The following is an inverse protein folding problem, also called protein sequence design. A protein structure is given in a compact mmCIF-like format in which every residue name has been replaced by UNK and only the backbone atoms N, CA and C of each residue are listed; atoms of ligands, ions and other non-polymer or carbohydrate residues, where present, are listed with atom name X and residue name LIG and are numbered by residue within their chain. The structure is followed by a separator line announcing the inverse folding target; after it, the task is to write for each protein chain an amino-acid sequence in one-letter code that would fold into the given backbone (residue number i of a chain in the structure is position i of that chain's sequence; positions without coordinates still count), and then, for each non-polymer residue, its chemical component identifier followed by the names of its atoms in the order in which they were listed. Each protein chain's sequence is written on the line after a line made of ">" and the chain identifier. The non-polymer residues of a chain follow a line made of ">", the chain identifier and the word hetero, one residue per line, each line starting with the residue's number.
data_IF_765724832668
#
_entry.id   IF_765724832668
#
_cell.length_a   1.000
_cell.length_b   1.000
_cell.length_c   1.000
_cell.angle_alpha   90.00
_cell.angle_beta   90.00
_cell.angle_gamma   90.00
#
_symmetry.space_group_name_H-M   'P 1'
#
loop_
_entity.id
_entity.type
_entity.pdbx_description
1 polymer ?
#
# COMPACT_ATOMS: atom_id res chain seq x y z
N UNK A 1 24.58 -7.88 6.98
CA UNK A 1 25.40 -7.00 7.63
C UNK A 1 26.86 -7.43 7.75
N UNK A 2 27.17 -9.15 8.35
CA UNK A 2 28.76 -9.38 8.09
C UNK A 2 28.92 -9.71 6.23
N UNK A 3 28.46 -10.18 5.62
CA UNK A 3 28.52 -10.71 3.99
C UNK A 3 29.03 -8.76 3.43
N UNK A 4 27.72 -8.08 3.96
CA UNK A 4 27.98 -6.15 2.98
C UNK A 4 29.38 -5.47 3.87
N UNK A 5 29.59 -5.88 4.70
CA UNK A 5 30.67 -5.02 5.24
C UNK A 5 31.92 -5.93 4.92
N UNK A 6 31.83 -6.99 4.19
CA UNK A 6 33.25 -7.90 3.90
C UNK A 6 33.05 -7.21 2.32
N UNK A 7 32.07 -6.91 1.87
CA UNK A 7 32.25 -6.38 0.09
C UNK A 7 32.49 -5.17 0.17
N UNK A 8 32.05 -3.90 1.14
CA UNK A 8 32.71 -2.75 1.11
C UNK A 8 34.52 -2.44 1.42
N UNK A 9 34.81 -3.57 2.39
CA UNK A 9 36.33 -3.63 2.81
C UNK A 9 36.97 -4.37 1.65
N UNK A 10 36.21 -5.27 0.87
CA UNK A 10 36.77 -5.84 -0.66
C UNK A 10 36.73 -4.34 -1.73
N UNK A 11 36.11 -3.79 -1.61
CA UNK A 11 36.11 -2.40 -2.42
C UNK A 11 37.14 -1.65 -2.01
N UNK A 12 37.42 -1.17 -0.48
CA UNK A 12 38.48 -0.91 0.19
C UNK A 12 40.00 -0.92 -0.11
N UNK A 13 40.15 -1.86 -0.12
CA UNK A 13 41.13 -2.69 -0.82
C UNK A 13 41.41 -2.81 -2.40
N UNK A 14 40.78 -2.86 -3.30
CA UNK A 14 40.67 -2.51 -4.79
C UNK A 14 41.33 -1.84 -5.17
N UNK A 15 40.63 -0.35 -4.64
CA UNK A 15 41.41 1.00 -4.90
C UNK A 15 42.24 1.46 -4.56
N UNK A 16 43.26 1.32 -3.28
CA UNK A 16 44.38 1.32 -2.90
C UNK A 16 45.50 0.73 -3.90
N UNK A 17 45.05 -0.50 -4.42
CA UNK A 17 45.72 -1.58 -4.60
C UNK A 17 46.05 -1.19 -6.56
N UNK A 18 45.11 -0.63 -6.66
CA UNK A 18 45.31 -0.38 -8.49
C UNK A 18 45.40 0.89 -8.13
N UNK A 19 45.15 2.15 -7.54
CA UNK A 19 45.51 3.27 -7.92
C UNK A 19 47.09 3.23 -8.06
N UNK A 20 48.17 2.76 -7.14
CA UNK A 20 49.48 2.46 -7.36
C UNK A 20 50.26 1.81 -8.33
N UNK A 21 49.42 0.75 -8.99
CA UNK A 21 49.78 0.54 -10.34
C UNK A 21 49.64 0.87 -11.92
N UNK A 22 48.39 2.17 -11.37
CA UNK A 22 47.87 2.99 -12.65
C UNK A 22 49.03 3.67 -13.30
N UNK A 23 50.41 3.88 -12.76
CA UNK A 23 51.49 5.32 -12.90
C UNK A 23 51.90 5.24 -13.95
N UNK A 24 52.07 3.73 -14.56
CA UNK A 24 53.30 3.20 -15.52
C UNK A 24 52.58 3.70 -16.93
N UNK A 25 50.84 3.72 -17.63
CA UNK A 25 50.64 3.42 -18.58
C UNK A 25 49.71 4.39 -19.35
N UNK A 26 49.94 5.19 -20.16
CA UNK A 26 48.79 6.76 -20.67
C UNK A 26 47.87 5.84 -21.44
N UNK A 27 47.72 4.74 -22.02
CA UNK A 27 46.52 4.32 -23.12
C UNK A 27 45.43 3.44 -22.40
N UNK A 28 46.11 2.75 -21.21
CA UNK A 28 44.92 2.33 -19.56
C UNK A 28 43.95 3.18 -18.84
N UNK A 29 44.31 4.70 -18.95
CA UNK A 29 43.23 5.43 -18.30
C UNK A 29 42.01 5.60 -18.71
N UNK A 30 41.60 5.85 -20.09
CA UNK A 30 40.05 5.92 -21.03
C UNK A 30 39.67 4.51 -20.30
N UNK A 31 40.17 3.39 -20.57
CA UNK A 31 39.63 2.23 -20.04
C UNK A 31 38.90 2.02 -18.63
N UNK A 32 40.27 2.26 -17.41
CA UNK A 32 39.90 2.47 -16.49
C UNK A 32 39.17 3.34 -15.82
N UNK A 33 39.25 4.28 -16.54
CA UNK A 33 37.96 6.14 -16.03
C UNK A 33 36.00 5.20 -16.48
N UNK A 34 36.29 4.78 -17.61
CA UNK A 34 34.75 4.35 -18.01
C UNK A 34 34.47 2.37 -17.48
N UNK A 35 35.47 1.95 -16.72
CA UNK A 35 35.15 0.95 -15.92
C UNK A 35 34.67 0.97 -14.88
N UNK A 36 35.70 2.29 -13.74
CA UNK A 36 35.41 2.87 -12.96
C UNK A 36 34.17 4.04 -12.74
N UNK A 37 33.32 4.48 -14.10
CA UNK A 37 31.84 5.03 -14.08
C UNK A 37 31.10 4.13 -14.25
N UNK A 38 30.91 2.90 -15.01
CA UNK A 38 30.45 1.89 -14.81
C UNK A 38 30.18 1.38 -13.71
N UNK A 39 31.09 0.92 -12.85
CA UNK A 39 31.37 0.06 -11.71
C UNK A 39 30.33 1.45 -10.63
N UNK A 40 30.62 2.27 -10.79
CA UNK A 40 30.13 3.32 -9.95
C UNK A 40 28.46 3.57 -10.39
N UNK A 41 28.18 3.66 -11.43
CA UNK A 41 26.80 3.57 -11.88
C UNK A 41 26.16 2.16 -11.21
N UNK A 42 27.03 1.10 -11.26
CA UNK A 42 26.34 -0.19 -11.20
C UNK A 42 26.02 0.27 -9.77
N UNK A 43 27.18 0.40 -8.65
CA UNK A 43 27.07 0.44 -7.43
C UNK A 43 25.96 1.81 -7.02
N UNK A 44 25.94 2.85 -7.77
CA UNK A 44 24.18 3.62 -7.65
C UNK A 44 23.04 3.21 -7.90
N UNK A 45 22.90 1.87 -8.70
CA UNK A 45 21.90 1.08 -9.24
C UNK A 45 21.51 0.48 -8.42
N UNK A 46 22.52 -0.21 -7.41
CA UNK A 46 22.76 -1.65 -6.94
C UNK A 46 22.31 -0.88 -5.62
N UNK A 47 22.61 0.68 -5.20
CA UNK A 47 22.37 1.23 -3.88
C UNK A 47 20.99 1.52 -3.72
N UNK A 48 20.57 2.10 -4.91
CA UNK A 48 19.17 2.36 -5.09
C UNK A 48 18.18 1.43 -5.16
N UNK A 49 18.51 0.20 -5.71
CA UNK A 49 17.70 -1.27 -5.23
C UNK A 49 17.40 -1.35 -4.37
N UNK A 50 18.59 -1.06 -2.57
CA UNK A 50 18.68 -1.86 -1.44
C UNK A 50 18.24 -0.90 -1.04
N UNK A 51 17.69 0.68 -0.93
CA UNK A 51 16.89 1.44 -0.41
C UNK A 51 15.58 1.15 -0.16
N UNK A 52 15.28 1.22 -1.75
CA UNK A 52 13.79 0.32 -2.04
C UNK A 52 13.15 -0.28 -0.97
N UNK A 53 13.62 -1.44 -0.76
CA UNK A 53 12.61 -2.45 -0.20
C UNK A 53 12.47 -1.89 1.02
N UNK A 54 13.64 -1.09 2.05
CA UNK A 54 13.59 -0.85 3.43
C UNK A 54 12.48 0.07 3.54
N UNK A 55 11.95 0.84 2.19
CA UNK A 55 10.76 1.94 2.94
C UNK A 55 9.06 0.78 2.59
N UNK A 56 9.67 0.11 1.57
CA UNK A 56 8.40 -0.91 1.38
C UNK A 56 8.25 -1.90 2.62
N UNK A 57 9.49 -2.58 2.74
CA UNK A 57 9.49 -3.48 4.72
C UNK A 57 9.09 -2.69 5.54
N UNK A 58 9.17 -1.32 5.56
CA UNK A 58 8.71 0.01 6.87
C UNK A 58 7.46 -0.58 7.13
N UNK A 59 6.68 0.15 5.74
CA UNK A 59 5.20 0.24 5.30
C UNK A 59 4.88 -0.98 5.71
N UNK A 60 4.96 -2.05 5.34
CA UNK A 60 4.26 -3.12 5.63
C UNK A 60 4.63 -3.99 7.32
N UNK A 61 5.79 -3.80 7.36
CA UNK A 61 5.89 -3.99 9.15
C UNK A 61 4.78 -3.07 9.75
N UNK A 62 4.78 -2.22 9.70
CA UNK A 62 4.00 -0.95 10.27
C UNK A 62 2.66 -1.56 10.23
N UNK A 63 1.85 -1.79 9.24
CA UNK A 63 0.54 -2.33 9.29
C UNK A 63 0.09 -4.06 9.71
N UNK A 64 1.19 -4.71 9.42
CA UNK A 64 1.13 -5.76 10.31
C UNK A 64 1.18 -5.94 11.76
N UNK A 65 2.09 -4.98 12.06
CA UNK A 65 2.82 -5.44 13.15
C UNK A 65 3.60 -5.89 13.82
N UNK A 66 3.95 -7.14 12.71
CA UNK A 66 5.02 -7.91 12.19
C UNK A 66 6.12 -8.09 11.40
N UNK A 67 7.22 -8.40 11.73
CA UNK A 67 7.82 -8.28 10.12
C UNK A 67 7.85 -9.21 8.97
N UNK A 68 8.39 -8.81 7.76
CA UNK A 68 8.29 -9.52 6.77
C UNK A 68 9.15 -10.71 7.07
N UNK A 69 8.70 -12.18 6.15
CA UNK A 69 9.73 -12.97 5.86
C UNK A 69 10.56 -12.60 4.80
N UNK A 70 11.91 -13.26 4.80
CA UNK A 70 13.00 -13.24 3.85
C UNK A 70 12.56 -13.36 2.87
N UNK A 71 11.53 -14.27 1.81
CA UNK A 71 11.18 -14.11 0.88
C UNK A 71 9.94 -13.14 0.66
N UNK A 72 9.26 -12.37 1.29
CA UNK A 72 8.77 -11.47 1.00
C UNK A 72 9.50 -10.28 0.88
N UNK A 73 10.93 -10.19 1.77
CA UNK A 73 11.69 -9.49 1.70
C UNK A 73 12.06 -9.55 0.09
N UNK A 74 12.83 -10.64 -0.21
CA UNK A 74 12.90 -10.79 -1.69
C UNK A 74 12.32 -10.43 -3.19
N UNK A 75 11.10 -10.82 -2.60
CA UNK A 75 9.86 -10.48 -3.36
C UNK A 75 9.91 -8.83 -4.18
N UNK A 76 10.00 -8.15 -2.96
CA UNK A 76 10.45 -6.25 -2.89
C UNK A 76 11.44 -6.39 -3.45
N UNK A 77 12.30 -6.83 -3.18
CA UNK A 77 13.82 -6.42 -3.96
C UNK A 77 13.63 -7.06 -5.49
N UNK A 78 12.92 -7.90 -5.67
CA UNK A 78 13.30 -8.24 -7.38
C UNK A 78 12.48 -7.47 -8.25
N UNK A 79 11.49 -7.01 -7.53
CA UNK A 79 10.38 -6.22 -8.51
C UNK A 79 10.17 -4.72 -7.66
N UNK A 80 10.90 -4.34 -6.85
CA UNK A 80 10.71 -2.74 -6.96
C UNK A 80 11.72 -2.10 -7.74
N UNK A 81 10.80 -1.25 -8.77
CA UNK A 81 11.89 -0.37 -9.62
C UNK A 81 11.89 0.63 -8.85
N UNK A 82 13.24 1.19 -9.01
CA UNK A 82 13.59 2.77 -8.51
C UNK A 82 13.48 3.75 -10.02
N UNK A 83 13.19 4.69 -9.26
CA UNK A 83 13.38 6.37 -9.56
C UNK A 83 14.04 7.48 -9.52
N UNK A 84 14.36 8.18 -9.87
CA UNK A 84 15.20 9.94 -9.79
C UNK A 84 14.10 10.43 -10.00
N UNK A 85 13.08 11.02 -9.79
CA UNK A 85 12.34 11.93 -10.81
C UNK A 85 12.10 12.77 -9.31
N UNK A 86 12.38 13.99 -9.41
CA UNK A 86 12.50 14.93 -8.59
C UNK A 86 11.86 16.39 -8.87
N UNK A 87 11.09 17.02 -8.22
CA UNK A 87 10.31 18.24 -8.40
C UNK A 87 10.02 18.86 -7.05
N UNK A 88 10.58 20.49 -7.18
CA UNK A 88 10.70 21.12 -5.40
C UNK A 88 9.62 22.53 -5.99
N UNK A 89 8.84 23.07 -5.16
CA UNK A 89 8.24 23.84 -4.91
C UNK A 89 7.87 24.82 -4.07
N UNK A 90 8.04 25.81 -3.80
CA UNK A 90 8.39 26.40 -2.63
C UNK A 90 9.27 26.21 -1.20
N UNK A 91 10.23 25.19 -1.90
CA UNK A 91 11.71 24.95 -0.63
C UNK A 91 10.93 23.52 -0.26
N UNK A 92 9.91 22.89 -0.76
CA UNK A 92 9.46 21.64 -1.02
C UNK A 92 9.96 20.66 -1.92
N UNK A 93 10.63 19.63 -1.26
CA UNK A 93 10.79 18.52 -2.87
C UNK A 93 10.50 17.10 -2.44
N UNK A 94 9.80 17.10 -3.22
CA UNK A 94 9.06 15.50 -3.82
C UNK A 94 10.09 14.86 -4.83
N UNK A 95 10.27 13.58 -4.26
CA UNK A 95 11.04 12.37 -5.02
C UNK A 95 10.28 11.49 -5.38
N UNK A 96 10.02 11.10 -6.57
CA UNK A 96 9.55 9.24 -6.74
C UNK A 96 10.93 8.62 -6.15
N UNK A 97 10.88 7.72 -5.56
CA UNK A 97 12.02 6.72 -5.17
C UNK A 97 11.76 5.65 -5.97
N UNK A 98 10.69 5.11 -5.23
CA UNK A 98 10.20 3.30 -6.27
C UNK A 98 8.93 3.24 -6.64
N UNK A 99 9.02 2.68 -7.11
CA UNK A 99 7.22 2.23 -7.67
C UNK A 99 7.20 0.06 -7.36
N UNK A 100 6.22 -0.58 -7.01
CA UNK A 100 5.71 -1.69 -7.30
C UNK A 100 4.51 -1.92 -7.76
N UNK A 101 3.80 -2.80 -8.68
CA UNK A 101 2.92 -2.76 -9.57
C UNK A 101 2.40 -4.00 -9.84
N UNK A 102 1.21 -4.69 -9.64
CA UNK A 102 0.64 -5.08 -10.45
C UNK A 102 -0.54 -5.27 -11.20
N UNK A 103 -1.18 -6.17 -11.93
CA UNK A 103 -2.90 -5.34 -12.54
C UNK A 103 -3.80 -4.69 -11.62
N UNK A 104 -3.50 -4.99 -10.59
CA UNK A 104 -4.78 -4.18 -9.91
C UNK A 104 -4.41 -3.29 -8.92
N UNK A 105 -3.09 -3.19 -8.64
CA UNK A 105 -2.53 -2.16 -7.57
C UNK A 105 -1.05 -2.13 -7.75
N UNK A 106 -0.98 -0.88 -7.59
CA UNK A 106 0.06 -0.06 -7.45
C UNK A 106 0.80 0.76 -6.21
N UNK A 107 1.78 0.42 -4.82
CA UNK A 107 2.40 0.74 -4.41
C UNK A 107 3.69 1.96 -4.91
N UNK A 108 3.76 3.13 -4.74
CA UNK A 108 4.07 4.14 -5.08
C UNK A 108 4.77 4.61 -3.86
N UNK A 109 6.59 4.92 -3.47
CA UNK A 109 7.31 5.79 -2.86
C UNK A 109 8.07 7.25 -3.13
N UNK A 110 7.35 8.27 -2.77
CA UNK A 110 8.11 9.63 -2.54
C UNK A 110 8.97 9.65 -1.70
N UNK A 111 9.81 10.51 -1.66
CA UNK A 111 10.67 10.95 -0.20
C UNK A 111 9.99 12.76 -0.27
N UNK A 112 9.62 13.05 0.88
CA UNK A 112 9.88 14.39 0.82
C UNK A 112 10.95 14.93 1.71
N UNK A 113 11.17 16.18 1.88
CA UNK A 113 12.29 16.82 2.03
C UNK A 113 11.31 18.47 2.30
N UNK A 114 11.38 19.16 3.56
CA UNK A 114 10.63 20.21 3.50
C UNK A 114 11.92 21.07 4.06
N UNK A 115 11.70 22.66 3.99
CA UNK A 115 12.94 23.49 4.54
C UNK A 115 13.22 23.59 5.62
N UNK A 116 14.71 23.17 6.06
CA UNK A 116 15.09 22.65 7.45
C UNK A 116 14.72 23.95 8.78
N UNK A 117 14.01 24.21 8.53
CA UNK A 117 13.53 25.19 9.92
C UNK A 117 11.73 24.27 10.17
N UNK A 118 11.40 23.19 9.18
CA UNK A 118 10.01 22.54 9.60
C UNK A 118 10.76 21.49 9.72
N UNK A 119 9.71 21.15 10.93
CA UNK A 119 9.83 19.61 11.70
C UNK A 119 8.79 19.05 11.32
N UNK A 120 8.89 17.63 10.87
CA UNK A 120 7.75 16.95 10.13
C UNK A 120 7.91 15.29 11.03
N UNK A 121 8.69 15.67 12.40
CA UNK A 121 8.78 14.65 13.35
C UNK A 121 7.69 14.16 14.16
N UNK A 122 7.01 14.82 14.35
CA UNK A 122 5.60 15.10 14.88
C UNK A 122 4.45 13.86 14.31
N UNK A 123 4.74 14.13 12.49
CA UNK A 123 3.60 13.26 11.99
C UNK A 123 4.22 11.44 11.77
N UNK A 124 5.11 11.39 12.27
CA UNK A 124 5.88 9.81 12.46
C UNK A 124 5.54 9.26 13.93
N UNK A 125 4.87 10.23 15.05
CA UNK A 125 4.78 10.05 16.62
C UNK A 125 2.91 9.81 16.63
N UNK A 126 2.54 8.57 16.57
CA UNK A 126 0.81 7.85 17.03
C UNK A 126 1.05 9.00 18.34
N UNK A 127 1.62 9.40 19.13
CA UNK A 127 1.57 10.30 20.56
C UNK A 127 0.74 11.65 20.32
N UNK A 128 1.37 12.15 18.91
CA UNK A 128 0.74 13.60 18.80
C UNK A 128 -0.21 13.66 17.95
N UNK A 129 -1.04 12.57 17.52
CA UNK A 129 -1.86 12.73 15.81
C UNK A 129 -2.07 13.56 15.13
N UNK A 130 -0.54 13.99 14.96
CA UNK A 130 -0.22 14.98 14.03
C UNK A 130 -0.01 13.89 12.41
N UNK A 131 -0.73 14.94 11.75
CA UNK A 131 -0.98 14.09 10.23
C UNK A 131 -0.67 14.70 9.02
N UNK A 132 0.32 14.32 8.20
CA UNK A 132 0.21 15.07 6.85
C UNK A 132 -0.89 14.81 6.20
N UNK A 133 -1.80 15.82 5.27
CA UNK A 133 -3.29 15.45 4.55
C UNK A 133 -2.35 16.25 3.13
N UNK A 134 -2.70 15.42 2.12
CA UNK A 134 -2.65 15.94 0.56
C UNK A 134 -3.75 16.38 -0.09
N UNK A 135 -4.46 17.91 0.23
CA UNK A 135 -5.90 17.58 -0.50
C UNK A 135 -5.68 17.91 -2.16
N UNK A 136 -4.84 17.68 -2.86
CA UNK A 136 -5.55 17.71 -3.71
C UNK A 136 -4.29 16.54 -5.19
N UNK A 137 -4.03 15.44 -3.68
CA UNK A 137 -3.58 14.00 -4.24
C UNK A 137 -4.55 13.62 -5.46
N UNK A 138 -3.87 13.12 -6.08
CA UNK A 138 -4.40 12.34 -7.33
C UNK A 138 -3.45 11.42 -8.23
N UNK A 139 -3.93 10.03 -8.78
CA UNK A 139 -3.27 9.02 -9.49
C UNK A 139 -4.38 9.37 -10.40
N UNK A 140 -4.01 9.30 -12.43
CA UNK A 140 -4.66 9.11 -12.84
C UNK A 140 -3.70 8.14 -13.85
N UNK A 141 -4.64 6.80 -14.13
CA UNK A 141 -4.10 6.08 -15.13
C UNK A 141 -4.25 6.40 -16.38
N UNK A 142 -2.96 6.30 -17.34
CA UNK A 142 -3.28 6.53 -18.82
C UNK A 142 -4.83 5.38 -19.55
N UNK A 143 -5.55 6.49 -20.38
CA UNK A 143 -6.72 6.54 -20.58
C UNK A 143 -7.64 6.24 -19.51
N UNK A 144 -7.69 6.47 -18.34
CA UNK A 144 -8.75 6.11 -17.59
C UNK A 144 -9.12 8.11 -17.97
N UNK A 145 -10.37 7.61 -17.45
CA UNK A 145 -11.49 9.28 -17.38
C UNK A 145 -11.88 9.53 -15.78
N UNK A 146 -11.61 8.46 -14.95
CA UNK A 146 -11.05 8.59 -13.74
C UNK A 146 -10.13 8.64 -12.77
N UNK A 147 -10.13 9.47 -11.51
CA UNK A 147 -8.79 8.88 -10.72
C UNK A 147 -8.92 7.57 -10.32
N UNK A 148 -7.63 7.15 -10.02
CA UNK A 148 -7.79 6.03 -9.09
C UNK A 148 -8.06 6.37 -8.01
N UNK A 149 -8.25 5.42 -6.94
CA UNK A 149 -8.12 5.50 -5.41
C UNK A 149 -7.08 5.58 -5.31
N UNK A 150 -6.94 6.02 -3.49
CA UNK A 150 -5.27 6.52 -3.30
C UNK A 150 -5.50 6.26 -1.76
N UNK A 151 -4.83 5.21 -1.54
CA UNK A 151 -4.65 5.21 0.45
C UNK A 151 -2.84 5.94 0.31
N UNK A 152 -2.68 6.51 1.28
CA UNK A 152 -1.04 6.60 1.64
C UNK A 152 -0.70 6.50 3.19
N UNK A 153 0.35 6.34 3.58
CA UNK A 153 0.66 6.27 4.54
C UNK A 153 2.41 6.87 4.68
N UNK A 154 2.42 7.82 5.89
CA UNK A 154 3.66 8.20 6.34
C UNK A 154 4.57 7.57 7.01
N UNK A 155 6.60 7.39 6.72
CA UNK A 155 7.06 6.48 7.19
C UNK A 155 8.67 7.30 7.07
N UNK A 156 8.94 6.98 8.24
CA UNK A 156 9.98 7.20 8.82
C UNK A 156 11.46 6.96 7.39
N UNK A 157 11.88 7.97 6.89
CA UNK A 157 13.37 7.71 5.89
C UNK A 157 14.21 7.00 6.17
N UNK A 158 14.71 7.05 7.87
CA UNK A 158 15.48 6.24 8.36
C UNK A 158 17.27 7.15 8.47
N UNK A 159 16.79 8.76 7.60
CA UNK A 159 18.30 9.47 8.02
C UNK A 159 18.48 9.96 8.77
N UNK A 160 17.60 9.92 10.08
CA UNK A 160 17.27 11.04 11.11
C UNK A 160 17.55 12.44 10.98
N UNK A 161 16.84 12.80 9.92
CA UNK A 161 16.88 14.51 9.49
C UNK A 161 14.92 14.71 10.14
N UNK A 162 14.93 16.13 10.61
CA UNK A 162 13.36 16.21 11.26
C UNK A 162 12.50 16.68 10.34
N UNK A 163 13.18 16.84 8.77
CA UNK A 163 12.57 17.81 7.88
C UNK A 163 12.30 16.91 6.61
N UNK A 164 12.67 15.37 6.82
CA UNK A 164 12.82 14.11 5.85
C UNK A 164 11.89 13.27 6.09
N UNK A 165 10.98 12.22 5.53
CA UNK A 165 10.20 11.43 5.37
C UNK A 165 9.73 10.95 4.20
N UNK A 166 9.29 9.74 4.12
CA UNK A 166 8.60 8.91 3.04
C UNK A 166 7.34 9.33 2.95
N UNK A 167 6.68 8.61 1.84
CA UNK A 167 5.32 8.71 1.70
C UNK A 167 5.22 7.57 0.57
N UNK A 168 4.31 6.21 1.09
CA UNK A 168 4.13 5.45 0.57
C UNK A 168 2.44 5.38 0.13
N UNK A 169 2.33 5.48 -1.39
CA UNK A 169 1.16 5.61 -1.58
C UNK A 169 0.45 4.09 -2.25
N UNK A 170 -0.70 3.77 -2.14
CA UNK A 170 -1.23 2.50 -2.20
C UNK A 170 -2.10 3.69 -3.65
N UNK A 171 -2.08 2.61 -4.89
CA UNK A 171 -2.67 2.96 -5.56
C UNK A 171 -3.75 2.13 -6.63
N UNK A 172 -4.79 2.20 -6.46
CA UNK A 172 -5.81 1.52 -7.17
C UNK A 172 -6.59 2.28 -8.00
N UNK A 173 -6.45 1.32 -9.74
CA UNK A 173 -7.33 2.23 -11.04
C UNK A 173 -8.81 1.47 -10.24
N UNK A 174 -9.72 2.96 -10.68
CA UNK A 174 -11.38 2.72 -11.37
C UNK A 174 -11.22 1.88 -12.57
N UNK A 175 -11.23 0.86 -12.69
CA UNK A 175 -11.33 0.04 -14.39
C UNK A 175 -12.62 -0.16 -14.25
N UNK A 176 -13.69 0.11 -15.37
CA UNK A 176 -14.59 -0.70 -15.80
C UNK A 176 -14.68 -1.75 -15.57
N UNK A 177 -15.44 -2.88 -15.74
CA UNK A 177 -15.99 -3.88 -15.38
C UNK A 177 -15.57 -4.69 -16.72
N UNK A 178 -14.15 -5.77 -17.08
CA UNK A 178 -14.17 -6.24 -18.70
C UNK A 178 -13.24 -5.30 -18.96
N UNK A 179 -12.80 -4.05 -18.87
CA UNK A 179 -11.41 -3.57 -18.85
C UNK A 179 -10.03 -3.98 -18.86
N UNK A 180 -8.96 -3.65 -19.95
CA UNK A 180 -7.89 -4.32 -19.42
C UNK A 180 -7.54 -3.57 -18.39
N UNK A 181 -6.32 -4.25 -17.68
CA UNK A 181 -5.48 -3.79 -16.96
C UNK A 181 -5.03 -2.50 -17.13
N UNK A 182 -5.56 -1.22 -15.80
CA UNK A 182 -4.50 0.18 -15.84
C UNK A 182 -3.11 0.19 -15.45
N UNK A 183 -2.73 -0.64 -15.55
CA UNK A 183 -1.03 -0.90 -14.99
C UNK A 183 -0.50 -2.14 -16.29
N UNK A 184 0.89 -1.83 -16.64
CA UNK A 184 1.55 -2.67 -17.15
C UNK A 184 2.34 -2.13 -17.94
N UNK A 185 3.34 -2.97 -18.73
CA UNK A 185 3.96 -2.52 -19.63
C UNK A 185 3.60 -1.50 -20.63
N UNK A 186 4.62 -0.30 -20.87
CA UNK A 186 4.42 0.56 -21.55
C UNK A 186 2.84 1.40 -20.89
N UNK A 187 2.23 1.45 -20.03
CA UNK A 187 0.82 2.19 -19.70
C UNK A 187 2.07 3.32 -18.34
N UNK A 188 1.36 4.05 -17.81
CA UNK A 188 1.83 5.51 -17.67
C UNK A 188 0.43 6.10 -16.96
N UNK A 189 0.80 6.65 -15.65
CA UNK A 189 -0.16 7.02 -14.73
C UNK A 189 0.85 8.57 -14.44
N UNK A 190 0.24 9.32 -14.12
CA UNK A 190 0.40 10.93 -13.72
C UNK A 190 -0.36 10.69 -12.16
N UNK A 191 0.80 11.00 -11.34
CA UNK A 191 0.43 11.33 -10.15
C UNK A 191 0.82 12.73 -9.53
N UNK A 192 -0.11 13.60 -9.59
CA UNK A 192 -0.20 15.12 -8.80
C UNK A 192 -0.44 14.96 -7.26
N UNK A 193 0.38 15.89 -6.90
CA UNK A 193 0.09 16.65 -5.41
C UNK A 193 -0.07 17.82 -5.73
N UNK A 194 -1.19 18.51 -4.83
CA UNK A 194 -1.31 19.71 -4.58
C UNK A 194 -1.50 20.20 -3.13
N UNK A 195 -0.44 21.08 -2.55
CA UNK A 195 -0.57 21.76 -1.17
C UNK A 195 -0.25 20.27 0.25
N UNK A 196 0.33 21.13 0.74
CA UNK A 196 0.93 19.96 2.13
C UNK A 196 0.21 20.62 3.23
N UNK A 197 -0.31 19.72 3.69
CA UNK A 197 -1.18 20.56 5.35
C UNK A 197 -0.74 19.50 6.31
N UNK A 198 -0.63 20.24 7.58
CA UNK A 198 -0.28 19.15 8.62
C UNK A 198 -1.61 19.84 9.56
N UNK A 199 -2.15 18.70 9.97
CA UNK A 199 -3.43 18.19 11.09
C UNK A 199 -2.68 17.97 11.98
N UNK A 200 -3.77 18.93 12.99
CA UNK A 200 -3.28 18.59 14.36
C UNK A 200 -4.47 17.96 15.19
N UNK A 201 -4.32 17.51 16.41
CA UNK A 201 -5.38 16.97 17.46
C UNK A 201 -5.30 18.24 18.80
N UNK A 202 -6.09 18.83 19.15
CA UNK A 202 -6.33 19.45 20.37
C UNK A 202 -7.00 18.76 21.94
N UNK A 203 -6.04 18.16 22.30
CA UNK A 203 -6.42 17.03 22.83
C UNK A 203 -7.47 17.42 24.32
N UNK A 204 -6.80 18.81 24.42
CA UNK A 204 -7.23 19.69 25.99
C UNK A 204 -8.72 20.40 25.94
N UNK A 205 -8.78 20.72 24.21
CA UNK A 205 -10.32 21.16 23.88
C UNK A 205 -11.21 19.88 23.60
N UNK A 206 -10.49 18.57 23.34
CA UNK A 206 -11.64 17.52 23.51
C UNK A 206 -12.32 17.43 24.77
N UNK A 207 -11.29 17.23 26.22
CA UNK A 207 -11.35 16.74 27.29
C UNK A 207 -12.54 18.12 28.07
N UNK A 208 -12.30 19.55 27.11
CA UNK A 208 -13.19 20.52 27.62
C UNK A 208 -14.68 20.50 26.98
N UNK A 209 -14.61 19.95 25.72
CA UNK A 209 -15.99 19.25 24.76
C UNK A 209 -16.65 18.31 26.00
N UNK A 210 -15.72 17.13 26.18
CA UNK A 210 -16.23 15.53 27.18
C UNK A 210 -16.91 16.24 28.30
N UNK A 211 -15.97 17.02 29.17
CA UNK A 211 -16.55 17.32 30.37
C UNK A 211 -17.96 18.34 30.18
N UNK A 212 -17.71 19.13 29.52
CA UNK A 212 -18.85 20.59 29.69
C UNK A 212 -20.05 19.78 28.90
N UNK A 213 -19.70 20.44 27.21
CA UNK A 213 -21.41 20.51 26.21
C UNK A 213 -21.89 18.85 26.32
N UNK A 214 -20.58 17.89 26.01
CA UNK A 214 -21.35 16.33 25.78
C UNK A 214 -20.92 15.43 26.92
N UNK A 215 -21.15 16.23 28.31
CA UNK A 215 -20.83 15.08 29.20
C UNK A 215 -21.79 14.00 29.37
N UNK A 216 -21.54 12.67 29.41
CA UNK A 216 -22.06 11.99 29.49
C UNK A 216 -23.02 11.24 28.25
N UNK A 217 -22.42 11.86 26.83
CA UNK A 217 -23.00 11.11 25.56
C UNK A 217 -21.66 10.84 24.92
N UNK A 218 -22.43 9.67 24.66
CA UNK A 218 -21.96 8.25 24.09
C UNK A 218 -21.34 8.68 22.57
N UNK A 219 -22.34 9.55 21.84
CA UNK A 219 -22.67 9.86 20.28
C UNK A 219 -22.83 11.18 20.47
N UNK A 220 -22.03 11.87 19.68
CA UNK A 220 -22.08 13.42 19.89
C UNK A 220 -21.42 13.86 18.50
N UNK A 221 -21.94 14.97 17.78
CA UNK A 221 -21.56 15.02 16.37
C UNK A 221 -21.35 16.98 16.70
N UNK A 222 -19.96 16.93 16.28
CA UNK A 222 -19.33 18.23 16.58
C UNK A 222 -20.22 18.79 15.44
N UNK A 223 -20.02 20.42 16.10
CA UNK A 223 -20.05 21.52 14.89
C UNK A 223 -18.91 22.09 14.36
N UNK A 224 -19.31 22.53 12.66
CA UNK A 224 -18.35 22.84 11.69
C UNK A 224 -16.89 23.61 13.19
N UNK A 225 -17.13 24.40 13.56
CA UNK A 225 -16.32 25.55 14.55
C UNK A 225 -15.42 24.23 15.60
N UNK A 226 -16.42 23.62 16.04
CA UNK A 226 -15.58 22.80 16.80
C UNK A 226 -15.01 21.84 16.37
N UNK A 227 -14.92 21.11 15.21
CA UNK A 227 -14.38 20.10 14.32
C UNK A 227 -12.84 21.19 14.41
N UNK A 228 -13.71 21.88 13.47
CA UNK A 228 -12.02 22.92 12.55
C UNK A 228 -11.07 23.45 14.32
N UNK A 229 -11.41 23.12 15.50
CA UNK A 229 -10.58 23.85 17.07
C UNK A 229 -9.97 22.29 17.37
N UNK A 230 -10.75 21.73 17.28
CA UNK A 230 -10.42 19.77 17.44
C UNK A 230 -9.44 19.63 16.52
N UNK A 231 -9.26 19.99 14.86
CA UNK A 231 -8.60 18.89 14.42
C UNK A 231 -7.88 20.68 13.92
N UNK A 232 -6.71 20.84 14.60
CA UNK A 232 -6.22 22.49 13.34
C UNK A 232 -5.23 21.75 12.32
N UNK A 233 -5.59 22.96 11.03
CA UNK A 233 -5.03 22.30 9.92
C UNK A 233 -3.72 23.70 9.81
N UNK A 234 -2.85 23.41 9.29
CA UNK A 234 -1.50 24.09 9.31
C UNK A 234 -1.08 23.86 7.44
N UNK A 235 -1.40 24.86 6.57
CA UNK A 235 -0.99 24.70 5.23
C UNK A 235 0.58 24.90 5.63
N UNK A 236 1.67 24.06 5.54
CA UNK A 236 3.07 23.74 5.31
C UNK A 236 3.29 24.58 3.76
N UNK A 237 2.66 24.18 2.63
CA UNK A 237 3.29 24.82 2.06
C UNK A 237 2.17 25.20 1.06
N UNK A 238 1.93 25.83 -0.32
CA UNK A 238 0.49 25.84 -1.26
C UNK A 238 2.29 25.72 -2.71
N UNK A 239 1.54 24.40 -3.28
CA UNK A 239 2.58 23.92 -4.02
C UNK A 239 2.00 23.06 -5.24
N UNK A 240 2.42 22.83 -6.01
CA UNK A 240 1.95 21.47 -7.32
C UNK A 240 3.31 20.67 -7.31
N UNK A 241 2.94 19.23 -7.32
CA UNK A 241 4.22 18.75 -7.77
C UNK A 241 3.46 17.56 -9.56
N UNK A 242 4.05 17.10 -10.01
CA UNK A 242 3.08 16.19 -11.47
C UNK A 242 4.55 15.22 -11.82
N UNK A 243 4.49 13.67 -11.47
CA UNK A 243 4.88 12.61 -12.06
C UNK A 243 4.06 11.94 -12.91
N UNK A 244 5.06 11.75 -14.22
CA UNK A 244 4.46 10.46 -14.83
C UNK A 244 5.28 9.17 -14.59
N UNK A 245 4.82 8.08 -14.29
CA UNK A 245 5.43 7.25 -13.67
C UNK A 245 4.75 6.07 -14.37
N UNK A 246 5.76 5.22 -15.56
CA UNK A 246 5.59 3.78 -15.80
C UNK A 246 5.20 2.77 -15.01
N UNK A 247 4.10 2.22 -14.39
CA UNK A 247 3.76 0.88 -13.45
C UNK A 247 3.95 -0.25 -13.79
N UNK A 248 5.13 -0.28 -14.25
CA UNK A 248 5.80 -2.08 -14.71
C UNK A 248 5.04 -2.79 -13.70
N UNK A 249 4.27 -3.95 -14.40
CA UNK A 249 3.67 -5.24 -13.51
C UNK A 249 5.05 -6.11 -13.22
N UNK A 250 4.61 -6.43 -12.03
CA UNK A 250 5.95 -7.40 -11.83
C UNK A 250 5.55 -8.97 -12.27
N UNK A 251 6.39 -9.59 -13.20
CA UNK A 251 6.18 -10.66 -13.57
C UNK A 251 6.18 -11.97 -12.74
N UNK A 252 5.89 -11.84 -11.67
CA UNK A 252 5.63 -12.62 -10.40
C UNK A 252 4.61 -14.46 -10.37
N UNK A 253 4.07 -14.29 -11.59
CA UNK A 253 3.11 -14.94 -11.60
C UNK A 253 1.78 -15.10 -11.05
N UNK A 254 0.49 -15.60 -11.30
CA UNK A 254 -0.73 -15.68 -11.00
C UNK A 254 -0.72 -17.74 -10.03
N UNK A 255 -1.30 -17.72 -8.64
CA UNK A 255 -2.17 -18.77 -8.47
C UNK A 255 -3.58 -19.14 -8.13
N UNK A 256 -3.85 -19.91 -9.23
CA UNK A 256 -5.40 -20.02 -9.22
C UNK A 256 -5.77 -21.18 -8.24
N UNK A 257 -6.43 -20.88 -7.12
CA UNK A 257 -7.26 -21.82 -6.17
C UNK A 257 -8.08 -22.62 -6.34
N UNK A 258 -9.18 -22.12 -7.71
CA UNK A 258 -10.40 -23.06 -7.95
C UNK A 258 -10.04 -24.08 -9.50
N UNK A 259 -10.64 -25.27 -9.34
CA UNK A 259 -10.83 -25.91 -10.86
C UNK A 259 -12.25 -26.16 -11.10
N UNK A 260 -12.99 -26.25 -10.16
CA UNK A 260 -15.01 -25.88 -9.70
C UNK A 260 -15.28 -24.86 -8.98
N UNK A 261 -16.50 -24.40 -8.84
CA UNK A 261 -17.16 -23.46 -8.02
C UNK A 261 -17.43 -23.87 -7.10
N UNK A 262 -17.50 -22.93 -5.82
CA UNK A 262 -17.64 -23.56 -4.62
C UNK A 262 -18.38 -22.44 -3.81
N UNK A 263 -19.31 -22.97 -2.85
CA UNK A 263 -20.90 -22.07 -2.71
C UNK A 263 -20.11 -22.20 -1.03
N UNK A 264 -19.92 -20.77 -0.23
CA UNK A 264 -19.60 -20.30 1.02
C UNK A 264 -20.76 -19.54 1.09
N UNK A 265 -20.72 -19.67 2.61
CA UNK A 265 -21.63 -18.15 3.22
C UNK A 265 -20.78 -16.85 3.78
N UNK A 266 -21.29 -15.73 3.02
CA UNK A 266 -20.48 -14.81 2.98
C UNK A 266 -21.69 -13.57 3.60
N UNK A 267 -21.14 -12.14 4.23
CA UNK A 267 -21.56 -11.62 4.72
C UNK A 267 -22.35 -10.42 3.12
N UNK A 268 -23.30 -9.99 2.86
CA UNK A 268 -23.74 -9.41 1.67
C UNK A 268 -24.32 -8.40 2.39
N UNK A 269 -24.20 -7.22 2.01
CA UNK A 269 -24.36 -5.94 2.03
C UNK A 269 -25.41 -5.21 0.80
N UNK A 270 -26.89 -5.22 1.13
CA UNK A 270 -27.90 -5.31 0.31
C UNK A 270 -27.98 -3.59 0.49
N UNK A 271 -28.67 -2.77 -0.78
CA UNK A 271 -29.45 -1.09 -1.09
C UNK A 271 -30.90 -1.33 -0.37
N UNK A 272 -30.82 -0.68 0.35
CA UNK A 272 -32.43 -0.78 0.59
C UNK A 272 -33.35 -0.42 0.34
N UNK A 273 -34.55 0.07 0.42
CA UNK A 273 -35.80 0.68 -0.34
C UNK A 273 -35.16 2.45 -0.14
N UNK A 274 -34.67 2.84 0.19
CA UNK A 274 -33.57 4.18 0.12
C UNK A 274 -32.67 4.26 -0.85
N UNK A 275 -31.93 5.03 -1.42
CA UNK A 275 -30.15 5.01 -1.39
C UNK A 275 -29.31 5.18 -0.56
N UNK A 276 -29.68 5.37 0.36
CA UNK A 276 -28.83 5.58 1.94
C UNK A 276 -29.49 4.13 3.29
N UNK A 277 -30.33 3.04 2.38
CA UNK A 277 -30.34 2.06 3.49
C UNK A 277 -29.59 1.16 3.20
N UNK A 278 -28.58 0.60 3.71
CA UNK A 278 -28.14 -1.02 3.68
C UNK A 278 -28.64 -1.97 4.66
N UNK A 279 -29.17 -2.90 4.32
CA UNK A 279 -29.16 -4.51 4.52
C UNK A 279 -27.69 -5.14 4.30
N UNK A 280 -27.73 -5.90 5.97
CA UNK A 280 -26.91 -6.48 5.89
C UNK A 280 -27.26 -8.23 6.12
N UNK A 281 -26.76 -9.08 5.55
CA UNK A 281 -27.33 -10.26 5.35
C UNK A 281 -26.39 -11.58 5.02
N UNK A 282 -26.57 -12.81 5.76
CA UNK A 282 -25.88 -13.46 5.51
C UNK A 282 -26.59 -14.94 4.52
N UNK A 283 -25.41 -14.27 3.03
CA UNK A 283 -25.82 -15.68 1.89
C UNK A 283 -25.18 -16.07 1.36
N UNK A 284 -25.59 -17.54 0.98
CA UNK A 284 -24.85 -18.33 -0.24
C UNK A 284 -24.51 -17.50 -1.20
N UNK A 285 -23.19 -17.62 -1.39
CA UNK A 285 -21.96 -17.26 -2.74
C UNK A 285 -21.73 -18.17 -3.33
N UNK A 286 -21.61 -18.26 -4.51
CA UNK A 286 -21.11 -18.90 -5.48
C UNK A 286 -19.98 -18.41 -6.20
N UNK A 287 -18.61 -19.04 -5.26
CA UNK A 287 -17.30 -18.42 -6.10
C UNK A 287 -16.98 -19.42 -7.07
N UNK A 288 -16.61 -18.93 -8.32
CA UNK A 288 -16.41 -19.13 -9.27
C UNK A 288 -14.99 -19.60 -9.93
N UNK A 289 -13.76 -18.26 -9.56
CA UNK A 289 -12.71 -18.43 -9.56
C UNK A 289 -12.00 -17.61 -8.63
N UNK A 290 -10.81 -18.07 -7.71
CA UNK A 290 -9.60 -17.35 -7.28
C UNK A 290 -8.52 -17.07 -7.57
N UNK A 291 -8.16 -15.92 -7.82
CA UNK A 291 -6.42 -15.20 -8.72
C UNK A 291 -5.63 -14.87 -7.65
N UNK A 292 -5.09 -15.50 -6.73
CA UNK A 292 -3.63 -14.62 -6.04
C UNK A 292 -2.49 -13.98 -6.39
N UNK A 293 -2.32 -12.92 -6.53
CA UNK A 293 -1.20 -12.38 -7.31
C UNK A 293 -0.53 -12.11 -5.81
N UNK A 294 0.94 -11.48 -5.87
CA UNK A 294 1.84 -10.98 -4.82
C UNK A 294 0.98 -9.93 -4.09
N UNK A 295 0.58 -9.09 -4.21
CA UNK A 295 -0.04 -8.03 -3.73
C UNK A 295 -1.31 -7.78 -3.44
N UNK A 296 -2.35 -8.74 -4.18
CA UNK A 296 -3.84 -8.94 -4.70
C UNK A 296 -4.32 -10.44 -4.67
N UNK A 297 -5.27 -10.45 -4.13
CA UNK A 297 -6.43 -11.56 -4.69
C UNK A 297 -7.88 -11.25 -5.42
N UNK A 298 -7.91 -11.98 -6.12
CA UNK A 298 -8.87 -11.43 -7.42
C UNK A 298 -9.84 -13.05 -6.97
N UNK A 299 -11.51 -12.20 -6.16
CA UNK A 299 -12.43 -13.11 -5.94
C UNK A 299 -13.67 -12.93 -7.24
N UNK A 300 -13.81 -13.67 -8.03
CA UNK A 300 -14.89 -13.39 -9.04
C UNK A 300 -15.88 -14.81 -8.51
N UNK A 301 -17.44 -14.15 -8.87
CA UNK A 301 -18.49 -14.80 -7.75
C UNK A 301 -19.77 -15.17 -8.26
N UNK A 302 -20.88 -15.82 -8.35
CA UNK A 302 -21.84 -15.01 -8.88
C UNK A 302 -22.52 -14.58 -8.14
N UNK A 303 -23.39 -13.24 -8.42
CA UNK A 303 -23.64 -12.53 -7.63
C UNK A 303 -25.16 -12.96 -7.01
N UNK A 304 -25.27 -12.58 -5.66
CA UNK A 304 -26.23 -13.45 -4.94
C UNK A 304 -27.90 -12.68 -5.62
N UNK A 305 -28.71 -13.69 -5.98
CA UNK A 305 -30.28 -12.83 -5.88
C UNK A 305 -30.70 -12.05 -5.38
N UNK A 306 -31.49 -11.03 -5.15
CA UNK A 306 -32.10 -10.02 -6.36
C UNK A 306 -30.12 -9.28 -6.94
N UNK A 307 -29.54 -9.67 -7.96
CA UNK A 307 -28.43 -8.88 -8.45
C UNK A 307 -28.25 -7.65 -8.36
N UNK A 308 -29.37 -6.57 -8.58
CA UNK A 308 -29.76 -5.34 -8.78
C UNK A 308 -29.74 -4.53 -7.10
N UNK A 309 -29.80 -5.26 -6.02
CA UNK A 309 -29.78 -4.54 -5.07
C UNK A 309 -28.21 -4.78 -4.06
N UNK A 310 -27.22 -5.57 -4.73
CA UNK A 310 -26.17 -6.10 -4.19
C UNK A 310 -25.50 -4.76 -4.37
N UNK A 311 -24.19 -5.12 -3.02
CA UNK A 311 -23.32 -3.68 -3.35
C UNK A 311 -22.00 -4.12 -2.73
N UNK A 312 -21.84 -5.24 -2.32
CA UNK A 312 -21.06 -5.93 -1.52
C UNK A 312 -20.73 -6.84 -1.13
N UNK A 313 -19.45 -8.09 -1.03
CA UNK A 313 -19.87 -9.22 -0.86
C UNK A 313 -17.92 -9.25 0.41
N UNK A 314 -17.95 -10.42 0.99
CA UNK A 314 -16.74 -10.12 1.82
C UNK A 314 -16.23 -9.26 2.54
N UNK A 315 -17.00 -8.56 2.81
CA UNK A 315 -16.62 -6.66 3.88
C UNK A 315 -15.94 -7.60 5.19
N UNK A 316 -15.24 -6.75 5.79
CA UNK A 316 -14.84 -7.31 7.55
C UNK A 316 -15.75 -7.09 8.43
N UNK A 317 -16.44 -7.94 8.59
CA UNK A 317 -17.37 -8.32 9.47
C UNK A 317 -17.07 -7.03 10.94
N UNK A 318 -15.55 -6.90 10.93
CA UNK A 318 -15.64 -5.77 12.51
C UNK A 318 -15.89 -4.48 12.08
N UNK A 319 -16.00 -4.30 10.92
CA UNK A 319 -16.47 -2.50 10.64
C UNK A 319 -18.19 -2.72 11.24
N UNK A 320 -19.08 -3.68 11.21
CA UNK A 320 -20.41 -3.58 11.84
C UNK A 320 -20.40 -4.08 13.22
N UNK A 321 -19.54 -4.73 14.24
CA UNK A 321 -19.35 -5.04 15.65
C UNK A 321 -20.05 -4.19 16.68
N UNK A 322 -20.08 -3.02 16.19
CA UNK A 322 -20.85 -2.15 17.29
C UNK A 322 -22.35 -1.67 17.04
N UNK A 323 -22.56 -2.14 15.77
CA UNK A 323 -24.14 -2.31 15.91
C UNK A 323 -24.73 -2.96 16.18
N UNK A 324 -26.04 -2.33 17.11
CA UNK A 324 -27.35 -3.11 17.84
C UNK A 324 -27.81 -3.88 17.10
N UNK A 325 -27.61 -5.12 16.80
CA UNK A 325 -28.26 -6.60 15.77
C UNK A 325 -27.61 -7.12 14.78
N UNK A 326 -26.24 -6.26 14.66
CA UNK A 326 -25.08 -7.11 13.73
C UNK A 326 -24.97 -8.47 13.66
N UNK A 327 -25.66 -8.86 12.02
CA UNK A 327 -25.40 -10.51 11.92
C UNK A 327 -23.77 -10.52 12.13
N UNK A 328 -23.03 -10.03 11.84
CA UNK A 328 -21.72 -10.65 11.81
C UNK A 328 -20.42 -10.76 12.76
N UNK A 329 -21.26 -11.36 13.95
CA UNK A 329 -20.43 -11.88 15.49
C UNK A 329 -20.21 -12.77 15.29
N UNK A 330 -20.33 -13.65 14.45
CA UNK A 330 -19.32 -14.85 14.01
C UNK A 330 -18.52 -14.73 13.15
N UNK A 331 -18.56 -13.95 11.95
CA UNK A 331 -17.91 -14.31 10.38
C UNK A 331 -16.47 -13.61 10.93
N UNK A 332 -15.21 -14.78 10.79
CA UNK A 332 -14.18 -14.11 10.66
C UNK A 332 -14.27 -13.09 9.31
N UNK A 333 -12.41 -12.71 9.12
CA UNK A 333 -12.52 -12.29 7.96
C UNK A 333 -11.95 -13.12 6.77
N UNK A 334 -12.22 -12.80 5.75
CA UNK A 334 -11.16 -13.34 4.97
C UNK A 334 -9.61 -13.38 4.73
N UNK A 335 -9.08 -14.63 5.15
CA UNK A 335 -7.36 -14.48 5.38
C UNK A 335 -7.07 -15.86 4.60
N UNK A 336 -5.44 -14.87 3.91
CA UNK A 336 -4.85 -15.79 3.48
C UNK A 336 -3.75 -16.82 4.61
N UNK A 337 -3.42 -17.86 4.33
CA UNK A 337 -2.52 -18.37 5.33
C UNK A 337 -1.97 -19.60 4.39
N UNK A 338 -0.32 -19.30 4.84
CA UNK A 338 0.65 -19.17 4.04
C UNK A 338 0.91 -21.43 5.00
N UNK A 339 2.36 -21.75 4.38
CA UNK A 339 2.25 -23.24 4.62
C UNK A 339 2.82 -23.21 6.10
N UNK A 340 3.48 -22.39 6.64
CA UNK A 340 4.04 -22.12 8.11
C UNK A 340 2.98 -21.64 8.82
N UNK A 341 1.65 -21.60 8.85
CA UNK A 341 0.76 -20.45 9.12
C UNK A 341 0.53 -19.49 9.64
N UNK A 342 1.13 -18.79 8.58
CA UNK A 342 1.32 -17.06 8.82
C UNK A 342 0.47 -16.74 8.53
N UNK A 343 -0.67 -15.83 8.86
CA UNK A 343 -2.01 -15.05 8.46
C UNK A 343 -1.61 -13.96 7.86
N UNK A 344 -1.59 -13.80 6.12
CA UNK A 344 -1.62 -12.52 5.78
C UNK A 344 -3.19 -11.52 5.65
N UNK A 345 -3.20 -10.66 5.66
CA UNK A 345 -4.76 -10.03 6.66
C UNK A 345 -4.64 -9.97 4.80
N UNK A 346 -5.77 -9.25 4.60
CA UNK A 346 -7.03 -8.94 3.56
C UNK A 346 -7.58 -7.54 3.78
N UNK A 347 -7.47 -6.51 3.06
CA UNK A 347 -8.50 -5.68 2.69
C UNK A 347 -9.00 -5.40 1.70
N UNK A 348 -10.69 -5.71 1.51
CA UNK A 348 -11.42 -5.44 0.60
C UNK A 348 -10.83 -4.30 0.15
N UNK A 349 -10.92 -4.04 -1.11
CA UNK A 349 -10.70 -2.14 -1.76
C UNK A 349 -11.78 -1.72 -2.66
N UNK A 350 -12.20 -2.82 -3.74
CA UNK A 350 -13.50 -2.86 -4.06
C UNK A 350 -14.72 -4.30 -4.42
N UNK A 351 -15.32 -4.25 -5.18
CA UNK A 351 -16.63 -4.96 -5.43
C UNK A 351 -17.40 -4.21 -6.80
N UNK A 352 -16.90 -5.24 -7.72
CA UNK A 352 -17.89 -5.01 -9.36
C UNK A 352 -18.78 -6.09 -8.15
N UNK A 353 -19.83 -6.16 -9.18
CA UNK A 353 -21.23 -6.87 -9.28
C UNK A 353 -20.75 -8.70 -9.01
N UNK A 354 -19.75 -8.83 -9.84
CA UNK A 354 -19.47 -10.30 -9.66
C UNK A 354 -17.80 -10.56 -9.51
N UNK A 355 -17.12 -9.84 -8.76
CA UNK A 355 -15.89 -9.95 -8.42
C UNK A 355 -15.02 -8.55 -7.32
N UNK A 356 -14.72 -9.22 -6.34
CA UNK A 356 -13.98 -8.64 -5.40
C UNK A 356 -12.54 -8.79 -5.13
N UNK A 357 -11.94 -7.31 -5.12
CA UNK A 357 -10.38 -7.24 -5.14
C UNK A 357 -10.10 -7.21 -3.91
N UNK A 358 -9.19 -8.01 -3.02
CA UNK A 358 -8.61 -7.85 -1.88
C UNK A 358 -7.23 -7.56 -1.98
N UNK A 359 -6.92 -6.46 -1.13
CA UNK A 359 -5.71 -6.27 -1.26
C UNK A 359 -5.00 -7.07 0.10
N UNK A 360 -3.39 -7.18 0.11
CA UNK A 360 -2.68 -8.05 1.21
C UNK A 360 -2.38 -6.64 1.98
N UNK A 361 -1.92 -7.17 3.04
CA UNK A 361 -0.97 -6.18 4.15
C UNK A 361 0.17 -6.71 3.80
N UNK A 362 0.49 -7.39 3.03
CA UNK A 362 2.13 -8.00 3.02
C UNK A 362 1.98 -8.51 1.45
N UNK A 363 3.24 -8.59 0.78
CA UNK A 363 3.18 -9.18 -0.06
C UNK A 363 2.97 -10.96 0.02
N UNK A 364 2.73 -11.55 -1.16
CA UNK A 364 2.35 -12.85 -0.98
C UNK A 364 2.93 -13.61 -1.60
N UNK A 365 3.72 -14.58 -0.71
CA UNK A 365 4.57 -15.80 -1.73
C UNK A 365 4.08 -16.93 -2.62
N UNK A 366 3.86 -16.92 -3.42
CA UNK A 366 2.85 -17.61 -4.30
C UNK A 366 3.07 -19.31 -3.79
N UNK A 367 4.22 -19.41 -3.99
CA UNK A 367 4.63 -20.74 -3.58
C UNK A 367 4.78 -21.10 -2.42
N UNK A 368 4.78 -20.35 -0.95
CA UNK A 368 4.07 -20.49 0.06
C UNK A 368 2.63 -20.53 0.64
N UNK A 369 1.67 -20.12 -0.42
CA UNK A 369 0.30 -20.04 -0.04
C UNK A 369 -0.41 -21.92 0.30
N UNK A 370 -0.77 -22.24 1.30
CA UNK A 370 -1.49 -22.82 2.02
C UNK A 370 -3.01 -23.15 0.95
N UNK A 371 -4.16 -22.52 1.97
CA UNK A 371 -5.56 -21.97 1.29
C UNK A 371 -5.85 -20.62 1.60
N UNK A 372 -6.75 -20.44 1.15
CA UNK A 372 -8.00 -19.15 1.58
C UNK A 372 -8.59 -19.37 2.50
N UNK A 373 -8.92 -18.83 3.53
CA UNK A 373 -10.44 -19.15 4.83
C UNK A 373 -10.95 -18.19 4.55
N UNK A 374 -11.95 -19.04 4.18
CA UNK A 374 -13.53 -17.95 4.22
C UNK A 374 -14.15 -17.31 5.16
N UNK A 375 -15.12 -16.38 5.48
CA UNK A 375 -15.44 -15.47 6.70
C UNK A 375 -16.27 -16.82 7.24
N UNK A 376 -16.99 -17.71 6.39
CA UNK A 376 -17.56 -18.93 7.00
C UNK A 376 -16.72 -20.20 7.81
N UNK A 377 -15.72 -19.42 7.70
CA UNK A 377 -14.61 -20.77 8.38
C UNK A 377 -13.99 -21.79 6.64
N UNK A 378 -14.71 -21.75 5.94
CA UNK A 378 -14.51 -22.71 4.30
C UNK A 378 -12.90 -22.10 4.21
N UNK A 379 -12.07 -23.26 4.22
CA UNK A 379 -10.91 -23.40 3.31
C UNK A 379 -10.56 -23.91 1.92
N UNK A 380 -10.22 -22.91 1.04
CA UNK A 380 -10.05 -23.10 -0.25
C UNK A 380 -8.38 -23.29 -0.67
N UNK A 381 -8.00 -24.45 -0.87
CA UNK A 381 -6.55 -25.28 -1.46
C UNK A 381 -6.71 -25.04 -2.72
N UNK A 382 -5.51 -25.12 -3.25
CA UNK A 382 -5.11 -25.35 -4.94
C UNK A 382 -5.71 -26.65 -5.20
N UNK A 383 -6.18 -27.33 -4.33
CA UNK A 383 -6.39 -28.83 -4.43
C UNK A 383 -7.99 -29.11 -4.09
N UNK A 384 -8.65 -27.94 -4.30
CA UNK A 384 -10.20 -28.21 -3.64
C UNK A 384 -10.76 -27.59 -2.00
N UNK A 385 -11.78 -27.79 -2.35
CA UNK A 385 -12.60 -27.65 -0.93
C UNK A 385 -12.41 -28.16 0.68
N UNK A 386 -11.90 -28.29 1.02
CA UNK A 386 -11.71 -29.23 2.72
C UNK A 386 -12.66 -27.66 3.89
N UNK A 387 -13.75 -28.67 3.89
CA UNK A 387 -14.69 -28.47 5.21
C UNK A 387 -14.07 -28.48 6.48
N UNK A 388 -13.48 -27.78 7.59
CA UNK A 388 -13.30 -27.79 8.94
C UNK A 388 -14.36 -28.49 9.28
N UNK A 389 -14.70 -29.92 10.19
CA UNK A 389 -15.62 -30.48 10.80
C UNK A 389 -15.38 -29.64 12.35
#
# INVERSE_FOLDING_TARGET
>A
MESEMRLLLAIGQIQDEYILKAHGQRRTRKRLAIAAAIAAILLLLAGCGAAAWHWYATYFTNRRQEPLSGSQIDYIRSNAQTHQLRQSCNGFTLELKSTIAESSTAFVTFGLTAPEDVDLSGVLDIRTEERLSFPGLLAVPEGSRLPADISYDVVDDGDGRKNTLNIVLGIKPMVPQGADSAFGPGKTCVISFRDIVKWGYDWEYEQELLSTKYAGQTDYLLDPEESARLHPQTLLVSGSWSFEVELKEADDGELTLLDSPVTVKSLVTRIGASEYETVDSVEDVTITSIRIRPLSIEISFEPPEPADTFECVFMDASMFAGAPGSVGKNYEKVMLVLKDGTKVGLFQEDGARDTAVLRADSPIVLSEVDYLQMSDGTRITANGQEKMQ
#
